data_IF_345346864141
#
_entry.id   IF_345346864141
#
_cell.length_a   1.000
_cell.length_b   1.000
_cell.length_c   1.000
_cell.angle_alpha   90.00
_cell.angle_beta   90.00
_cell.angle_gamma   90.00
#
_symmetry.space_group_name_H-M   'P 1'
#
loop_
_entity.id
_entity.type
_entity.pdbx_description
1 polymer ?
#
# COMPACT_ATOMS: atom_id res chain seq x y z
N UNK A 1 18.76 -1.71 -1.82
CA UNK A 1 19.38 -0.69 -0.54
C UNK A 1 18.23 -0.40 0.68
N UNK A 2 18.37 -1.33 1.46
CA UNK A 2 17.32 -1.12 2.45
C UNK A 2 18.25 -0.31 3.37
N UNK A 3 17.29 0.44 3.92
CA UNK A 3 17.99 1.73 5.55
C UNK A 3 18.04 0.75 6.26
N UNK A 4 18.63 0.70 7.57
CA UNK A 4 18.90 0.29 8.60
C UNK A 4 18.40 1.10 9.26
N UNK A 5 16.93 0.76 9.44
CA UNK A 5 16.01 2.06 10.31
C UNK A 5 14.91 1.02 10.86
N UNK A 6 14.63 1.33 12.46
CA UNK A 6 13.96 0.50 12.59
C UNK A 6 12.32 0.45 12.05
N UNK A 7 12.27 -0.61 11.64
CA UNK A 7 10.42 -0.74 10.83
C UNK A 7 9.51 -1.21 11.88
N UNK A 8 8.96 -0.30 12.00
CA UNK A 8 7.54 -0.67 13.11
C UNK A 8 6.81 -1.61 12.35
N UNK A 9 6.39 -2.94 12.67
CA UNK A 9 5.20 -3.88 12.23
C UNK A 9 3.99 -3.01 12.61
N UNK A 10 2.96 -3.42 11.81
CA UNK A 10 1.68 -2.71 11.49
C UNK A 10 0.68 -4.09 10.73
N UNK A 11 -0.28 -3.98 11.67
CA UNK A 11 -1.40 -5.10 10.42
C UNK A 11 -1.83 -4.10 9.60
N UNK A 12 -2.01 -4.79 8.16
CA UNK A 12 -2.47 -4.12 6.80
C UNK A 12 -3.09 -4.84 6.47
N UNK A 13 -4.59 -4.23 6.03
CA UNK A 13 -5.50 -4.99 5.05
C UNK A 13 -5.54 -4.50 3.47
N UNK A 14 -4.97 -5.17 2.52
CA UNK A 14 -5.24 -5.27 1.13
C UNK A 14 -6.26 -4.39 0.74
N UNK A 15 -6.21 -3.29 0.02
CA UNK A 15 -7.45 -2.74 -0.02
C UNK A 15 -8.20 -3.08 -1.35
N UNK A 16 -7.24 -3.70 -2.01
CA UNK A 16 -8.15 -4.66 -3.47
C UNK A 16 -8.75 -5.57 -2.96
N UNK A 17 -8.25 -6.75 -2.09
CA UNK A 17 -9.03 -8.24 -1.85
C UNK A 17 -9.06 -8.48 -0.68
N UNK A 18 -8.73 -7.52 0.19
CA UNK A 18 -9.31 -7.90 1.98
C UNK A 18 -7.99 -9.18 2.39
N UNK A 19 -7.30 -9.44 1.68
CA UNK A 19 -5.91 -9.98 2.25
C UNK A 19 -5.30 -9.71 3.78
N UNK A 20 -5.36 -10.06 4.54
CA UNK A 20 -4.82 -9.41 6.18
C UNK A 20 -3.48 -9.63 5.95
N UNK A 21 -2.43 -9.03 6.65
CA UNK A 21 -0.94 -9.05 7.11
C UNK A 21 0.15 -8.44 7.33
N UNK A 22 1.02 -8.72 7.96
CA UNK A 22 1.99 -7.94 8.64
C UNK A 22 2.70 -6.72 7.54
N UNK A 23 2.58 -5.69 7.70
CA UNK A 23 3.32 -4.46 6.46
C UNK A 23 4.53 -3.91 7.56
N UNK A 24 5.33 -3.44 6.64
CA UNK A 24 6.53 -2.82 7.74
C UNK A 24 6.38 -1.49 7.23
N UNK A 25 6.87 -0.36 8.34
CA UNK A 25 6.57 0.90 8.73
C UNK A 25 8.13 1.16 8.26
N UNK A 26 8.50 1.79 7.61
CA UNK A 26 9.86 2.66 7.92
C UNK A 26 10.22 3.92 9.00
N UNK A 27 11.46 3.87 9.04
CA UNK A 27 11.34 5.58 9.82
C UNK A 27 10.84 6.78 9.41
N UNK A 28 10.66 6.98 8.11
CA UNK A 28 9.88 8.02 7.35
C UNK A 28 7.98 7.95 7.51
N UNK A 29 7.86 6.74 8.09
CA UNK A 29 6.21 6.37 8.19
C UNK A 29 5.54 5.92 6.68
N UNK A 30 6.70 5.87 5.74
CA UNK A 30 6.20 5.24 4.80
C UNK A 30 6.30 3.18 4.65
N UNK A 31 5.43 2.98 4.10
CA UNK A 31 4.88 1.64 4.19
C UNK A 31 4.63 1.25 2.32
N UNK A 32 5.68 0.29 1.78
CA UNK A 32 5.35 -0.38 0.83
C UNK A 32 5.20 -2.09 0.91
N UNK A 33 3.68 -1.61 0.12
CA UNK A 33 2.78 -3.08 0.37
C UNK A 33 2.50 -3.93 -0.48
N UNK A 34 3.12 -5.05 -0.83
CA UNK A 34 2.87 -5.80 -2.33
C UNK A 34 1.45 -7.30 -1.58
N UNK A 35 0.96 -6.88 -1.96
CA UNK A 35 -0.16 -8.18 -1.36
C UNK A 35 0.62 -9.61 -1.78
N UNK A 36 0.47 -10.72 -1.33
CA UNK A 36 0.88 -11.65 -1.47
C UNK A 36 -0.21 -12.85 -2.63
N UNK A 37 -1.55 -12.37 -2.45
CA UNK A 37 -2.72 -12.90 -2.12
C UNK A 37 -3.18 -12.32 -4.06
N UNK A 38 -3.10 -11.30 -4.29
CA UNK A 38 -3.53 -10.83 -5.47
C UNK A 38 -2.63 -9.64 -6.42
N UNK A 39 -1.78 -9.31 -5.58
CA UNK A 39 0.01 -8.44 -6.12
C UNK A 39 -0.29 -7.03 -6.58
N UNK A 40 -1.63 -6.93 -5.71
CA UNK A 40 -1.96 -5.25 -5.35
C UNK A 40 -0.69 -4.58 -5.24
N UNK A 41 0.21 -3.33 -5.36
CA UNK A 41 0.64 -2.71 -4.56
C UNK A 41 0.22 -1.34 -3.85
N UNK A 42 0.45 -1.16 -2.46
CA UNK A 42 0.19 -0.06 -2.07
C UNK A 42 1.37 0.78 -1.29
N UNK A 43 1.39 1.65 -1.49
CA UNK A 43 2.02 2.71 -0.96
C UNK A 43 1.51 4.07 -0.32
N UNK A 44 1.68 3.54 0.86
CA UNK A 44 1.09 4.31 1.82
C UNK A 44 2.53 5.25 2.59
N UNK A 45 1.72 6.69 2.79
CA UNK A 45 2.71 8.10 3.20
C UNK A 45 1.75 9.10 4.09
N UNK A 46 2.65 8.90 4.89
CA UNK A 46 2.17 9.56 6.00
C UNK A 46 2.18 11.61 6.15
N UNK A 47 1.44 12.09 5.84
CA UNK A 47 1.82 13.58 5.70
C UNK A 47 1.36 14.50 6.23
N UNK A 48 0.44 14.18 7.51
CA UNK A 48 0.43 15.08 8.67
C UNK A 48 0.36 13.90 9.92
N UNK A 49 -0.10 14.57 11.18
CA UNK A 49 -0.66 13.70 12.10
C UNK A 49 -2.17 13.10 11.53
N UNK A 50 -3.12 14.06 10.52
CA UNK A 50 -4.61 13.28 9.97
C UNK A 50 -4.88 13.33 8.88
N UNK A 51 -3.63 13.34 8.37
CA UNK A 51 -3.35 12.64 6.48
C UNK A 51 -2.12 12.17 6.21
N UNK A 52 -3.19 11.01 5.65
CA UNK A 52 -2.16 9.82 5.47
C UNK A 52 -2.34 9.54 3.56
N UNK A 53 -2.27 9.58 2.38
CA UNK A 53 -1.77 9.19 1.20
C UNK A 53 -1.53 7.80 1.17
N UNK A 54 -2.40 7.46 0.00
CA UNK A 54 -2.56 6.13 0.07
C UNK A 54 -2.63 6.00 -1.59
N UNK A 55 -1.22 5.71 -2.52
CA UNK A 55 -1.78 5.45 -3.38
C UNK A 55 -1.27 3.53 -3.79
N UNK A 56 -2.22 3.33 -4.34
CA UNK A 56 -2.95 1.58 -5.02
C UNK A 56 -2.51 1.43 -6.32
N UNK A 57 -1.86 0.23 -6.81
CA UNK A 57 -1.89 0.60 -8.09
C UNK A 57 -2.50 -1.17 -7.98
N UNK A 58 -3.48 -1.04 -9.41
CA UNK A 58 -3.97 -2.45 -9.76
C UNK A 58 -3.11 -3.69 -9.69
N UNK A 59 -3.17 -4.90 -9.72
CA UNK A 59 -2.59 -6.13 -9.86
C UNK A 59 -2.20 -6.14 -11.44
N UNK A 60 -1.27 -6.50 -11.72
CA UNK A 60 -0.71 -6.48 -13.31
C UNK A 60 -1.95 -7.62 -14.17
N UNK A 61 -2.37 -7.41 -14.94
CA UNK A 61 -3.95 -7.34 -16.02
C UNK A 61 -4.86 -7.02 -15.62
N UNK A 62 -5.27 -6.12 -14.77
CA UNK A 62 -6.35 -5.03 -14.36
C UNK A 62 -6.39 -3.87 -14.85
N UNK A 63 -7.12 -3.32 -15.38
CA UNK A 63 -7.35 -1.71 -15.89
C UNK A 63 -8.80 -1.32 -15.50
N UNK A 64 -8.10 0.16 -14.92
CA UNK A 64 -9.44 0.99 -14.72
C UNK A 64 -10.67 0.63 -15.69
N UNK A 65 -11.72 0.78 -15.13
CA UNK A 65 -12.92 0.15 -16.08
C UNK A 65 -13.48 1.69 -16.20
N UNK A 66 -12.97 2.86 -16.36
CA UNK A 66 -13.56 4.22 -16.91
C UNK A 66 -12.91 4.45 -18.07
N UNK A 67 -13.95 4.46 -19.05
CA UNK A 67 -14.57 4.84 -19.93
C UNK A 67 -15.67 5.22 -19.76
N UNK A 68 -16.27 5.82 -18.82
CA UNK A 68 -17.54 6.85 -18.74
C UNK A 68 -17.32 7.97 -19.95
N UNK A 69 -17.51 7.79 -21.22
CA UNK A 69 -18.09 8.50 -22.25
C UNK A 69 -18.89 9.09 -21.79
N UNK A 70 -18.75 10.58 -21.11
CA UNK A 70 -19.88 11.51 -21.04
C UNK A 70 -20.89 12.30 -22.39
#
# INVERSE_FOLDING_TARGET
MQKEGISKPVSFKCFNCNHQEIAWKDETGMIRFVCPHCGTITISKEKSRRHIQIDMYAPKGEVLQSRIEY
#
